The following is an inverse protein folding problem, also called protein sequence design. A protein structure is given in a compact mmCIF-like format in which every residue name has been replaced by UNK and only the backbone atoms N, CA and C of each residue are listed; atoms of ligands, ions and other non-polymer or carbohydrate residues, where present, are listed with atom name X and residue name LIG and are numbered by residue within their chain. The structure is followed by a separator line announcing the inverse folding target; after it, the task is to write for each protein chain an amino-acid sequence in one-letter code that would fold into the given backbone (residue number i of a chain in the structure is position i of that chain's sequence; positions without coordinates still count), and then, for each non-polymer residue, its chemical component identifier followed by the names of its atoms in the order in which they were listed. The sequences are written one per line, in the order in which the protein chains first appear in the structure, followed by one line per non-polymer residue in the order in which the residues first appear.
data_IF_337517152101
#
_entry.id   IF_337517152101
#
_cell.length_a   1.000
_cell.length_b   1.000
_cell.length_c   1.000
_cell.angle_alpha   90.00
_cell.angle_beta   90.00
_cell.angle_gamma   90.00
#
_symmetry.space_group_name_H-M   'P 1'
#
loop_
_entity.id
_entity.type
_entity.pdbx_description
1 polymer ?
#
# COMPACT_ATOMS: atom_id res chain seq x y z
N UNK A 1 9.62 -32.30 40.62
CA UNK A 1 8.44 -32.06 39.24
C UNK A 1 8.09 -30.21 39.64
N UNK A 2 9.56 -29.35 40.00
CA UNK A 2 8.72 -28.04 40.60
C UNK A 2 9.97 -27.18 39.04
N UNK A 3 10.36 -27.52 38.55
CA UNK A 3 11.32 -26.33 38.26
C UNK A 3 11.03 -25.83 36.63
N UNK A 4 9.51 -26.70 36.06
CA UNK A 4 9.10 -26.13 34.51
C UNK A 4 7.76 -24.97 34.66
N UNK A 5 7.42 -24.89 35.59
CA UNK A 5 6.62 -23.81 36.13
C UNK A 5 6.99 -22.62 36.06
N UNK A 6 8.16 -22.13 36.47
CA UNK A 6 8.70 -20.87 36.54
C UNK A 6 9.24 -20.11 35.41
N UNK A 7 9.70 -21.14 34.57
CA UNK A 7 9.74 -20.58 32.82
C UNK A 7 8.45 -20.24 32.11
N UNK A 8 7.31 -20.59 32.40
CA UNK A 8 6.03 -19.91 31.45
C UNK A 8 5.49 -18.94 32.40
N UNK A 9 5.72 -18.67 33.57
CA UNK A 9 4.91 -17.32 34.19
C UNK A 9 6.33 -16.22 33.69
N UNK A 10 7.87 -16.22 32.98
CA UNK A 10 8.92 -15.31 32.71
C UNK A 10 8.37 -14.96 31.06
N UNK A 11 7.80 -16.24 30.24
CA UNK A 11 7.08 -15.60 28.88
C UNK A 11 6.08 -14.79 28.67
N UNK A 12 5.26 -14.82 29.80
CA UNK A 12 3.85 -13.90 29.82
C UNK A 12 4.20 -12.14 29.94
N UNK A 13 5.18 -12.07 30.35
CA UNK A 13 5.00 -10.61 30.90
C UNK A 13 6.44 -9.26 29.63
N UNK A 14 6.42 -10.06 28.21
CA UNK A 14 6.89 -9.22 27.16
C UNK A 14 6.35 -9.24 25.86
N UNK A 15 4.51 -9.28 26.02
CA UNK A 15 4.12 -8.72 24.94
C UNK A 15 4.14 -7.26 24.97
N UNK A 16 4.72 -6.72 23.82
CA UNK A 16 4.80 -5.11 23.62
C UNK A 16 3.08 -4.81 23.82
N UNK A 17 2.94 -4.24 24.86
CA UNK A 17 1.15 -3.35 25.29
C UNK A 17 1.29 -2.50 23.59
N UNK A 18 -0.27 -2.78 22.62
CA UNK A 18 -0.84 -2.17 22.34
C UNK A 18 -0.75 -0.64 22.45
N UNK A 19 -0.55 0.27 22.23
CA UNK A 19 -1.10 1.33 22.85
C UNK A 19 -2.00 2.08 21.83
N UNK A 20 -2.66 1.99 22.93
CA UNK A 20 -4.28 2.11 22.90
C UNK A 20 -4.30 3.62 22.16
N UNK A 21 -4.70 3.92 21.02
CA UNK A 21 -4.90 5.34 20.34
C UNK A 21 -5.28 6.56 20.74
N UNK A 22 -4.82 7.31 21.15
CA UNK A 22 -5.15 8.29 21.74
C UNK A 22 -5.69 9.55 20.68
N UNK A 23 -6.86 9.39 21.12
CA UNK A 23 -7.83 10.20 20.19
C UNK A 23 -7.06 11.76 20.33
N UNK A 24 -6.37 11.74 18.90
CA UNK A 24 -6.43 13.25 18.63
C UNK A 24 -7.36 13.61 17.30
N UNK A 25 -7.72 14.91 17.59
CA UNK A 25 -8.26 15.18 16.34
C UNK A 25 -8.02 14.91 14.97
N UNK A 26 -8.33 14.25 13.74
CA UNK A 26 -7.51 14.30 12.93
C UNK A 26 -7.13 15.09 12.02
N UNK A 27 -6.06 15.48 11.63
CA UNK A 27 -5.79 16.96 10.90
C UNK A 27 -6.17 16.64 9.27
N UNK A 28 -7.04 17.56 8.93
CA UNK A 28 -7.29 17.87 7.48
C UNK A 28 -6.83 19.31 6.94
N UNK A 29 -6.72 19.23 5.90
CA UNK A 29 -5.77 20.30 4.19
C UNK A 29 -4.82 20.26 4.85
N UNK A 30 -3.98 21.51 4.15
CA UNK A 30 -2.68 21.32 3.81
C UNK A 30 -1.49 21.01 5.58
N UNK A 31 -0.25 20.58 4.97
CA UNK A 31 0.44 19.91 6.42
C UNK A 31 1.76 21.08 6.30
N UNK A 32 1.61 22.01 6.76
CA UNK A 32 2.67 22.72 6.69
C UNK A 32 3.99 22.86 6.93
N UNK A 33 3.80 21.79 8.52
CA UNK A 33 4.72 21.55 9.13
C UNK A 33 6.00 20.17 8.18
N UNK A 34 5.31 19.35 7.63
CA UNK A 34 5.48 18.12 6.77
C UNK A 34 6.18 19.14 5.47
N UNK A 35 5.54 19.56 4.81
CA UNK A 35 5.94 20.77 3.73
C UNK A 35 7.38 21.37 3.71
N UNK A 36 7.94 21.90 4.99
CA UNK A 36 9.14 22.54 5.69
C UNK A 36 9.81 20.77 5.81
N UNK A 37 9.15 20.33 6.18
CA UNK A 37 10.70 18.96 6.34
C UNK A 37 10.56 18.29 5.43
N UNK A 38 10.22 18.11 4.41
CA UNK A 38 10.24 18.05 3.04
C UNK A 38 11.42 18.65 2.22
N UNK A 39 11.34 20.20 2.12
CA UNK A 39 12.30 21.88 1.97
C UNK A 39 13.69 20.85 2.62
N UNK A 40 13.90 21.02 3.60
CA UNK A 40 15.20 20.66 4.47
C UNK A 40 15.56 19.51 3.76
N UNK A 41 14.79 18.08 3.76
CA UNK A 41 15.34 16.66 3.29
C UNK A 41 15.52 16.95 2.07
N UNK A 42 15.11 17.57 1.20
CA UNK A 42 15.06 17.75 -0.45
C UNK A 42 16.21 18.76 -0.88
N UNK A 43 16.59 19.55 0.42
CA UNK A 43 17.47 20.46 0.21
C UNK A 43 18.65 19.77 0.45
N UNK A 44 19.12 18.93 1.66
CA UNK A 44 20.37 18.49 2.16
C UNK A 44 20.66 17.04 1.21
N UNK A 45 19.66 16.77 -0.15
CA UNK A 45 20.42 16.40 -1.17
C UNK A 45 20.13 16.62 -2.47
N UNK A 46 20.24 17.79 -2.44
CA UNK A 46 20.26 18.84 -3.92
C UNK A 46 19.23 18.94 -4.84
N UNK A 47 18.02 18.75 -4.26
CA UNK A 47 17.02 18.66 -4.63
C UNK A 47 15.81 19.23 -4.38
N UNK A 48 16.30 20.77 -4.38
CA UNK A 48 15.93 22.02 -3.94
C UNK A 48 14.29 22.39 -4.89
N UNK A 49 15.00 22.21 -6.09
CA UNK A 49 13.06 22.75 -7.34
C UNK A 49 12.27 21.71 -6.93
N UNK A 50 12.49 20.31 -6.78
CA UNK A 50 11.27 19.57 -6.00
C UNK A 50 10.79 20.09 -4.76
N UNK A 51 11.67 20.46 -3.55
CA UNK A 51 11.41 20.92 -2.22
C UNK A 51 10.43 22.43 -2.35
N UNK A 52 10.55 23.26 -3.05
CA UNK A 52 9.96 24.60 -3.30
C UNK A 52 8.39 23.68 -4.08
N UNK A 53 8.07 23.00 -4.48
CA UNK A 53 7.03 22.48 -5.85
C UNK A 53 6.12 21.41 -4.73
N UNK A 54 6.41 20.71 -3.86
CA UNK A 54 6.36 19.55 -3.30
C UNK A 54 5.26 20.30 -2.05
N UNK A 55 3.47 19.88 -2.21
CA UNK A 55 2.46 19.72 -1.34
C UNK A 55 2.18 18.66 -0.52
N UNK A 56 1.91 18.89 0.89
CA UNK A 56 1.32 17.74 1.68
C UNK A 56 0.42 17.91 2.09
N UNK A 57 -0.80 17.00 1.81
CA UNK A 57 -2.05 17.07 2.68
C UNK A 57 -2.91 15.88 3.07
N UNK A 58 -3.22 16.31 4.47
CA UNK A 58 -4.21 15.25 5.39
C UNK A 58 -5.40 15.00 4.57
N UNK A 59 -5.65 14.49 3.89
CA UNK A 59 -6.70 13.83 2.96
C UNK A 59 -7.68 12.62 3.74
N UNK A 60 -9.20 13.27 4.85
CA UNK A 60 -10.01 12.57 5.11
C UNK A 60 -10.69 11.26 4.91
N UNK A 61 -10.25 11.37 3.75
CA UNK A 61 -11.57 10.56 1.96
C UNK A 61 -10.26 9.11 2.45
N UNK A 62 -9.17 9.09 3.00
CA UNK A 62 -8.13 7.76 2.46
C UNK A 62 -8.90 6.87 4.12
N UNK A 63 -8.98 5.79 3.77
CA UNK A 63 -9.36 4.81 4.45
C UNK A 63 -8.27 3.53 5.13
N UNK A 64 -8.13 3.16 3.83
CA UNK A 64 -7.20 1.81 3.81
C UNK A 64 -5.92 1.83 3.54
N UNK A 65 -5.29 3.06 2.89
CA UNK A 65 -4.44 3.86 2.40
C UNK A 65 -3.31 4.43 3.03
N UNK A 66 -2.46 4.66 3.84
CA UNK A 66 -1.69 5.34 4.63
C UNK A 66 -1.44 6.46 3.93
N UNK A 67 -0.63 6.61 2.74
CA UNK A 67 0.14 7.42 2.20
C UNK A 67 0.09 7.14 0.62
N UNK A 68 -0.03 8.24 -0.19
CA UNK A 68 -0.71 8.21 -1.79
C UNK A 68 0.59 9.58 -2.33
N UNK A 69 1.42 9.06 -3.19
CA UNK A 69 2.24 10.12 -4.15
C UNK A 69 1.36 10.53 -5.23
N UNK A 70 1.23 11.38 -5.62
CA UNK A 70 1.14 11.75 -7.34
C UNK A 70 2.54 12.65 -7.76
N UNK A 71 3.14 11.97 -8.30
CA UNK A 71 4.60 13.02 -8.71
C UNK A 71 4.71 14.06 -9.87
N UNK A 72 3.05 13.94 -10.81
CA UNK A 72 3.09 14.90 -11.53
C UNK A 72 2.94 16.00 -11.08
N UNK A 73 2.31 15.98 -10.03
CA UNK A 73 1.73 17.12 -9.04
C UNK A 73 2.20 17.85 -8.34
N UNK A 74 3.66 17.24 -8.15
CA UNK A 74 4.05 17.67 -6.76
C UNK A 74 3.49 17.57 -5.20
N UNK A 75 2.25 16.19 -5.32
CA UNK A 75 1.69 16.30 -4.05
C UNK A 75 1.65 15.51 -3.68
N UNK A 76 1.44 14.75 -2.47
CA UNK A 76 1.37 13.29 -1.62
C UNK A 76 -0.01 13.74 -0.49
N UNK A 77 -0.57 13.04 -0.16
CA UNK A 77 -1.81 12.91 0.54
C UNK A 77 -1.25 11.77 1.89
N UNK A 78 -1.69 12.10 3.00
CA UNK A 78 -1.67 11.08 3.98
C UNK A 78 -2.87 11.08 4.67
N UNK A 79 -3.05 9.83 5.22
CA UNK A 79 -4.25 9.59 5.87
C UNK A 79 -4.09 9.95 7.27
N UNK A 80 -5.29 10.78 7.81
CA UNK A 80 -5.23 11.45 9.18
C UNK A 80 -4.97 10.43 10.46
N UNK A 81 -5.37 9.02 10.04
CA UNK A 81 -5.23 8.07 10.96
C UNK A 81 -4.02 7.72 11.21
N UNK A 82 -2.71 8.28 10.70
CA UNK A 82 -1.80 7.58 10.94
C UNK A 82 -1.13 8.48 11.93
N UNK A 83 -1.57 9.26 12.77
CA UNK A 83 -1.51 9.79 13.97
C UNK A 83 -2.30 8.94 15.04
N UNK A 84 -2.78 7.71 14.67
CA UNK A 84 -3.23 7.11 15.96
C UNK A 84 -2.01 6.04 16.26
N UNK A 85 -1.42 6.18 14.97
CA UNK A 85 -0.17 4.98 15.81
C UNK A 85 1.16 5.51 15.95
N UNK A 86 1.52 6.79 16.08
CA UNK A 86 2.20 7.82 16.20
C UNK A 86 2.90 8.58 15.12
N UNK A 87 4.00 9.36 15.76
CA UNK A 87 4.90 10.51 14.77
C UNK A 87 5.32 9.66 13.83
N UNK A 88 6.27 9.34 14.75
CA UNK A 88 7.37 7.85 13.89
C UNK A 88 6.59 7.10 12.35
N UNK A 89 5.20 6.85 12.48
CA UNK A 89 4.73 6.62 11.31
C UNK A 89 4.31 7.22 10.24
N UNK A 90 3.84 8.19 10.87
CA UNK A 90 3.43 9.54 10.14
C UNK A 90 4.58 9.98 9.35
N UNK A 91 5.91 10.19 9.85
CA UNK A 91 7.12 10.51 9.15
C UNK A 91 7.67 9.30 8.13
N UNK A 92 7.60 8.47 8.58
CA UNK A 92 8.16 7.33 7.67
C UNK A 92 7.03 6.94 6.36
N UNK A 93 5.71 6.93 6.80
CA UNK A 93 5.02 7.29 5.54
C UNK A 93 5.26 8.17 4.80
N UNK A 94 5.72 9.41 5.44
CA UNK A 94 5.58 10.65 4.47
C UNK A 94 6.98 10.68 3.89
N UNK A 95 8.26 10.08 4.38
CA UNK A 95 9.34 9.76 3.62
C UNK A 95 8.98 8.97 2.39
N UNK A 96 8.67 7.81 2.44
CA UNK A 96 7.83 6.75 1.81
C UNK A 96 7.29 7.61 0.92
N UNK A 97 6.23 8.41 0.96
CA UNK A 97 5.90 8.63 -0.56
C UNK A 97 6.55 10.15 -0.74
N UNK A 98 7.04 10.51 -0.55
CA UNK A 98 8.25 11.80 -0.83
C UNK A 98 9.24 10.85 -1.57
N UNK A 99 9.64 9.66 -1.32
CA UNK A 99 10.90 8.47 -2.01
C UNK A 99 10.24 8.56 -3.64
N UNK A 100 8.85 8.47 -3.40
CA UNK A 100 7.92 8.07 -4.79
C UNK A 100 8.25 9.93 -5.99
N UNK A 101 8.01 10.73 -5.23
CA UNK A 101 8.10 12.43 -5.93
C UNK A 101 9.61 12.37 -6.16
N UNK A 102 10.83 11.82 -5.69
CA UNK A 102 11.90 12.52 -6.01
C UNK A 102 12.30 11.58 -6.57
N UNK A 103 12.11 10.37 -6.94
CA UNK A 103 12.22 8.95 -7.90
C UNK A 103 12.10 9.32 -9.09
N UNK A 104 10.78 10.10 -9.25
CA UNK A 104 9.88 10.72 -10.46
C UNK A 104 11.06 11.32 -11.10
N UNK A 105 11.10 12.33 -10.22
CA UNK A 105 11.99 14.05 -10.45
C UNK A 105 13.38 13.28 -11.00
N UNK A 106 13.98 12.78 -10.29
CA UNK A 106 15.19 11.95 -11.24
C UNK A 106 15.13 11.32 -12.66
N UNK A 107 13.79 10.62 -12.40
CA UNK A 107 13.89 9.72 -13.91
C UNK A 107 13.49 10.77 -15.01
N UNK A 108 12.92 12.02 -14.44
CA UNK A 108 12.21 13.15 -15.32
C UNK A 108 11.36 12.07 -16.27
N UNK A 109 11.73 11.86 -17.94
CA UNK A 109 10.42 11.52 -18.59
C UNK A 109 10.48 9.99 -18.71
N UNK A 110 11.65 9.11 -17.76
CA UNK A 110 11.25 7.93 -18.11
C UNK A 110 10.51 7.29 -17.33
N UNK A 111 9.78 6.06 -18.05
CA UNK A 111 8.92 5.52 -16.87
C UNK A 111 9.94 4.44 -16.09
N UNK A 112 9.44 4.60 -15.01
CA UNK A 112 10.34 3.83 -13.69
C UNK A 112 9.54 2.91 -12.60
N UNK A 113 9.54 1.87 -12.05
CA UNK A 113 8.72 0.78 -11.24
C UNK A 113 8.11 1.56 -9.99
N UNK A 114 6.61 1.45 -9.55
CA UNK A 114 6.67 2.29 -8.42
C UNK A 114 7.76 1.94 -7.18
N UNK A 115 7.85 0.46 -6.85
CA UNK A 115 8.97 0.79 -5.97
C UNK A 115 9.79 -0.07 -6.42
N UNK A 116 10.57 0.80 -7.65
CA UNK A 116 11.92 0.22 -8.62
C UNK A 116 13.05 0.75 -7.82
N UNK A 117 14.42 0.20 -8.34
CA UNK A 117 15.57 0.89 -7.85
C UNK A 117 15.40 2.14 -7.90
N UNK A 118 15.22 3.15 -8.47
CA UNK A 118 15.00 4.30 -8.24
C UNK A 118 14.59 4.68 -6.97
N UNK A 119 13.21 4.00 -6.74
CA UNK A 119 12.56 4.38 -5.41
C UNK A 119 13.53 4.16 -4.22
N UNK A 120 13.77 2.88 -4.08
CA UNK A 120 14.61 2.83 -3.41
C UNK A 120 15.92 2.93 -2.80
N UNK A 121 16.67 3.91 -3.48
CA UNK A 121 17.80 4.80 -3.93
C UNK A 121 17.46 5.87 -3.06
N UNK A 122 15.83 6.39 -3.36
CA UNK A 122 14.94 8.01 -3.09
C UNK A 122 14.89 7.59 -1.28
N UNK A 123 15.06 6.11 -1.19
CA UNK A 123 14.21 5.61 0.29
C UNK A 123 15.43 6.02 1.10
N UNK A 124 16.57 5.78 0.39
CA UNK A 124 18.16 5.87 1.17
C UNK A 124 18.05 6.85 1.38
N UNK A 125 18.44 7.73 0.51
CA UNK A 125 18.95 9.33 0.46
C UNK A 125 17.53 9.99 1.68
N UNK A 126 16.67 9.99 1.96
CA UNK A 126 15.45 9.74 2.72
C UNK A 126 15.96 9.30 4.30
N UNK A 127 16.60 8.57 4.44
CA UNK A 127 17.15 8.32 5.57
C UNK A 127 15.92 6.47 6.33
N UNK A 128 15.72 6.26 4.74
CA UNK A 128 14.71 4.88 5.01
C UNK A 128 15.80 3.47 4.37
N UNK A 129 16.09 2.95 5.20
CA UNK A 129 16.90 1.76 4.98
C UNK A 129 15.86 0.62 5.54
N UNK A 130 16.04 -0.20 4.24
CA UNK A 130 14.62 -1.27 4.06
C UNK A 130 13.59 -1.29 4.53
N UNK A 131 12.87 -0.33 3.58
CA UNK A 131 11.90 0.31 3.47
C UNK A 131 10.64 -0.75 2.69
N UNK A 132 9.59 -1.30 3.42
CA UNK A 132 8.86 -2.28 2.15
C UNK A 132 7.85 -1.48 1.68
N UNK A 133 7.43 -1.85 0.59
CA UNK A 133 6.55 -1.66 -0.43
C UNK A 133 5.04 -1.41 0.13
N UNK A 134 4.36 -2.11 1.01
CA UNK A 134 3.50 -1.79 1.67
C UNK A 134 3.34 -1.69 3.07
N UNK A 135 2.78 -1.01 3.59
CA UNK A 135 2.55 -0.79 5.35
C UNK A 135 1.86 -2.15 6.07
N UNK A 136 1.82 -2.37 6.93
CA UNK A 136 1.57 -3.61 7.75
C UNK A 136 0.22 -2.58 8.79
N UNK A 137 -0.22 -1.20 8.69
CA UNK A 137 -1.13 -0.80 9.56
C UNK A 137 -2.53 -1.10 9.44
N UNK A 138 -3.13 -1.45 10.71
CA UNK A 138 -4.49 -1.86 11.00
C UNK A 138 -5.04 -0.73 10.35
N UNK A 139 -5.15 -0.24 9.33
CA UNK A 139 -6.48 0.95 8.65
C UNK A 139 -7.37 -0.23 8.05
N UNK A 140 -8.55 0.48 8.08
CA UNK A 140 -9.91 -0.12 7.98
C UNK A 140 -10.13 -0.30 6.57
N UNK A 141 -9.93 -1.64 5.84
CA UNK A 141 -9.96 -2.48 4.65
C UNK A 141 -11.49 -2.46 4.40
N UNK A 142 -11.59 -1.57 3.03
CA UNK A 142 -12.90 -1.90 2.50
C UNK A 142 -13.20 -3.17 1.84
N UNK A 143 -13.97 -4.01 2.74
CA UNK A 143 -15.17 -5.31 2.42
C UNK A 143 -15.19 -5.14 0.43
N UNK A 144 -15.06 -5.51 -0.31
CA UNK A 144 -15.21 -5.56 -1.52
C UNK A 144 -16.46 -6.95 -2.05
N UNK A 145 -17.43 -6.49 -1.99
CA UNK A 145 -18.35 -7.73 -2.11
C UNK A 145 -18.78 -7.83 -3.81
N UNK A 146 -18.19 -9.61 -4.00
CA UNK A 146 -18.02 -9.87 -5.52
C UNK A 146 -19.82 -9.77 -5.84
N UNK A 147 -19.72 -9.04 -6.85
CA UNK A 147 -21.19 -8.93 -7.68
C UNK A 147 -21.01 -9.60 -8.92
N UNK A 148 -19.95 -10.65 -9.27
CA UNK A 148 -20.19 -11.36 -10.36
C UNK A 148 -19.12 -12.40 -10.63
N UNK A 149 -20.39 -13.50 -11.06
CA UNK A 149 -19.88 -15.16 -10.41
C UNK A 149 -19.57 -15.67 -11.96
N UNK A 150 -18.72 -16.25 -12.00
CA UNK A 150 -18.46 -17.32 -13.36
C UNK A 150 -17.83 -18.45 -12.81
N UNK A 151 -18.08 -19.52 -13.68
CA UNK A 151 -17.28 -21.13 -13.27
C UNK A 151 -17.01 -21.51 -14.71
N UNK A 152 -15.64 -22.11 -14.24
CA UNK A 152 -15.07 -23.12 -15.79
C UNK A 152 -16.27 -23.98 -16.28
N UNK A 153 -16.99 -24.14 -17.16
CA UNK A 153 -17.69 -25.77 -17.39
C UNK A 153 -16.66 -26.69 -17.78
N UNK A 154 -15.40 -26.86 -17.78
CA UNK A 154 -14.40 -28.14 -17.46
C UNK A 154 -14.63 -28.84 -15.92
N UNK A 155 -13.70 -27.86 -15.26
CA UNK A 155 -13.47 -28.06 -13.23
C UNK A 155 -13.96 -27.74 -12.51
N UNK A 156 -15.44 -26.84 -12.53
CA UNK A 156 -16.49 -26.05 -12.29
C UNK A 156 -15.59 -25.10 -11.32
N UNK A 157 -14.49 -24.64 -11.48
CA UNK A 157 -13.63 -23.31 -10.57
C UNK A 157 -14.52 -22.12 -10.53
N UNK A 158 -15.43 -22.02 -9.65
CA UNK A 158 -15.68 -20.61 -9.51
C UNK A 158 -14.39 -19.38 -9.32
N UNK A 159 -14.75 -18.45 -9.47
CA UNK A 159 -14.51 -16.93 -10.11
C UNK A 159 -15.36 -16.43 -9.64
N UNK A 160 -15.03 -15.51 -8.26
CA UNK A 160 -15.82 -14.20 -7.77
C UNK A 160 -15.45 -13.15 -7.87
N UNK A 161 -15.83 -12.04 -8.49
CA UNK A 161 -15.39 -10.54 -8.66
C UNK A 161 -16.09 -9.36 -8.52
N UNK A 162 -15.18 -8.37 -8.06
CA UNK A 162 -16.32 -7.21 -7.72
C UNK A 162 -16.77 -6.43 -9.16
N UNK A 163 -15.82 -6.80 -9.95
CA UNK A 163 -16.13 -6.09 -11.93
C UNK A 163 -16.45 -7.09 -12.52
N UNK A 164 -16.86 -6.76 -13.61
CA UNK A 164 -17.22 -7.94 -14.55
C UNK A 164 -15.92 -7.90 -15.42
N UNK A 165 -15.72 -9.13 -16.10
CA UNK A 165 -14.83 -9.64 -16.71
C UNK A 165 -15.05 -8.94 -18.09
N UNK A 166 -13.77 -7.88 -18.43
CA UNK A 166 -14.09 -7.12 -19.77
C UNK A 166 -13.38 -8.16 -21.17
N UNK A 167 -12.60 -8.80 -20.75
CA UNK A 167 -12.42 -9.51 -22.24
C UNK A 167 -12.41 -11.44 -21.78
N UNK A 168 -12.66 -12.04 -23.06
CA UNK A 168 -13.17 -13.35 -22.79
C UNK A 168 -11.73 -13.96 -21.97
N UNK A 169 -11.84 -14.94 -21.07
CA UNK A 169 -10.77 -15.23 -20.30
C UNK A 169 -11.55 -16.51 -19.53
N UNK A 170 -10.51 -17.29 -19.74
CA UNK A 170 -10.80 -19.16 -19.54
C UNK A 170 -9.33 -19.01 -18.31
N UNK A 171 -9.76 -20.14 -17.68
CA UNK A 171 -9.46 -21.09 -16.78
C UNK A 171 -8.56 -21.86 -16.97
N UNK A 172 -7.04 -20.90 -15.92
CA UNK A 172 -6.07 -21.28 -16.27
C UNK A 172 -5.15 -22.64 -16.27
N UNK A 173 -6.17 -22.96 -15.20
CA UNK A 173 -5.57 -24.72 -14.70
C UNK A 173 -6.06 -25.10 -15.53
N UNK A 174 -6.96 -25.51 -16.51
CA UNK A 174 -7.51 -26.12 -17.92
C UNK A 174 -6.72 -25.54 -18.73
N UNK A 175 -6.25 -24.78 -19.21
CA UNK A 175 -5.86 -24.31 -19.95
C UNK A 175 -4.34 -24.53 -20.12
N UNK A 176 -3.49 -24.65 -18.69
CA UNK A 176 -1.85 -24.92 -18.57
C UNK A 176 -1.99 -26.69 -18.51
N UNK A 177 -3.30 -27.49 -18.37
CA UNK A 177 -2.98 -29.02 -18.51
C UNK A 177 -3.55 -29.51 -19.55
N UNK A 178 -4.25 -28.80 -20.45
CA UNK A 178 -4.96 -29.35 -21.78
C UNK A 178 -4.69 -28.40 -23.29
N UNK A 179 -3.96 -27.45 -22.90
CA UNK A 179 -3.78 -26.55 -24.22
C UNK A 179 -2.58 -25.65 -24.02
N UNK A 180 -1.27 -25.94 -23.11
CA UNK A 180 -0.27 -25.60 -23.03
C UNK A 180 0.28 -24.61 -22.60
N UNK A 181 -0.93 -23.73 -21.55
CA UNK A 181 -1.32 -22.75 -20.98
C UNK A 181 -1.42 -21.02 -22.03
N UNK A 182 -2.36 -22.00 -23.24
CA UNK A 182 -2.44 -20.86 -23.98
C UNK A 182 -4.24 -20.62 -24.05
N UNK A 183 -5.13 -19.72 -24.02
CA UNK A 183 -6.03 -19.65 -24.08
C UNK A 183 -6.79 -20.33 -25.03
N UNK A 184 -7.95 -21.12 -24.46
CA UNK A 184 -8.99 -22.02 -24.93
C UNK A 184 -10.58 -22.04 -24.56
N UNK A 185 -11.54 -21.45 -25.70
CA UNK A 185 -12.39 -21.38 -25.78
C UNK A 185 -12.85 -22.31 -25.09
N UNK A 186 -13.40 -24.02 -24.98
CA UNK A 186 -13.53 -24.77 -23.72
C UNK A 186 -13.46 -24.88 -22.85
N UNK A 187 -12.81 -23.61 -21.74
CA UNK A 187 -12.32 -23.33 -20.81
C UNK A 187 -13.01 -22.07 -20.14
N UNK A 188 -13.38 -21.34 -21.33
CA UNK A 188 -14.06 -19.80 -20.85
C UNK A 188 -14.93 -20.02 -19.78
N UNK A 189 -14.56 -18.95 -18.97
CA UNK A 189 -15.51 -18.75 -17.72
C UNK A 189 -16.92 -18.16 -18.04
N UNK A 190 -17.96 -19.26 -17.63
CA UNK A 190 -19.39 -18.46 -18.18
C UNK A 190 -20.21 -18.16 -16.51
N UNK A 191 -20.38 -16.78 -17.23
CA UNK A 191 -21.58 -16.10 -15.94
C UNK A 191 -22.04 -17.06 -15.23
N UNK A 192 -22.31 -17.25 -13.98
CA UNK A 192 -23.48 -18.14 -13.22
C UNK A 192 -24.31 -16.80 -12.32
N UNK A 193 -25.43 -17.29 -11.91
CA UNK A 193 -26.13 -16.77 -10.62
C UNK A 193 -25.00 -16.36 -9.76
N UNK A 194 -25.16 -15.37 -9.08
CA UNK A 194 -24.78 -14.95 -7.55
C UNK A 194 -24.78 -16.60 -6.34
N UNK A 195 -24.09 -17.31 -5.55
CA UNK A 195 -24.85 -18.18 -4.82
C UNK A 195 -25.74 -17.91 -3.58
N UNK A 196 -26.97 -18.86 -3.71
CA UNK A 196 -27.56 -18.33 -2.39
C UNK A 196 -27.22 -18.12 -1.01
#
# INVERSE_FOLDING_TARGET
MRQLDFFKQLAATFLPEKKQPVAVPAPVGDAPDLAKQARVLLAGIGCDELGKTVRIVWNPRMRSTAGMAYPRRGLIHLNPRLREFGEEEVDRTFRHELAHLLAHHRAGRRRIAPHGPEWVRACHDLGLVDEKRCHDLPLPRRKMTARHFYRCPHCALELRRVRPLRRKSACLTCCRRHSGGRYDERFQFKKIAPPA
#
